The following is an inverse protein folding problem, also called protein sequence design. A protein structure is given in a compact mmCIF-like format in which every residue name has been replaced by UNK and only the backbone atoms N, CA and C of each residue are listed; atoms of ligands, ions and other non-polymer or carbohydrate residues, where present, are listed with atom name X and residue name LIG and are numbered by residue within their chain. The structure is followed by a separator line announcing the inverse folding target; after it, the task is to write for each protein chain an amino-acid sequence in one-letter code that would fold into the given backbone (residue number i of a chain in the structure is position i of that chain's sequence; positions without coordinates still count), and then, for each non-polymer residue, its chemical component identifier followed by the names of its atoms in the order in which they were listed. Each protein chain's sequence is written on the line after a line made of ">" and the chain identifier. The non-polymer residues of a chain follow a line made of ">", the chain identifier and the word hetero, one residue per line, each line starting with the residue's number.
data_IF_994974087086
#
_entry.id   IF_994974087086
#
_cell.length_a   1.000
_cell.length_b   1.000
_cell.length_c   1.000
_cell.angle_alpha   90.00
_cell.angle_beta   90.00
_cell.angle_gamma   90.00
#
_symmetry.space_group_name_H-M   'P 1'
#
loop_
_entity.id
_entity.type
_entity.pdbx_description
1 polymer ?
#
# COMPACT_ATOMS: atom_id res chain seq x y z
N UNK A 1 -0.45 -12.04 -33.36
CA UNK A 1 0.05 -11.08 -32.82
C UNK A 1 1.33 -10.91 -32.73
N UNK A 2 2.04 -9.82 -33.69
CA UNK A 2 3.42 -9.39 -33.91
C UNK A 2 4.00 -9.18 -33.11
N UNK A 3 5.74 -9.42 -32.71
CA UNK A 3 6.19 -8.71 -32.11
C UNK A 3 6.50 -7.08 -31.87
N UNK A 4 5.95 -6.91 -30.52
CA UNK A 4 6.25 -5.28 -30.74
C UNK A 4 4.42 -4.49 -30.49
N UNK A 5 3.31 -5.29 -30.92
CA UNK A 5 2.11 -4.86 -30.62
C UNK A 5 2.00 -4.60 -29.21
N UNK A 6 1.47 -3.16 -29.16
CA UNK A 6 1.03 -2.77 -27.64
C UNK A 6 -0.52 -2.97 -27.29
N UNK A 7 -0.19 -3.52 -25.54
CA UNK A 7 -1.31 -4.04 -24.65
C UNK A 7 -1.58 -2.40 -24.09
N UNK A 8 -3.13 -2.51 -24.16
CA UNK A 8 -3.42 -1.18 -23.01
C UNK A 8 -4.47 -2.00 -22.18
N UNK A 9 -4.47 -1.20 -20.69
CA UNK A 9 -4.93 -1.90 -20.16
C UNK A 9 -5.55 -0.87 -19.15
N UNK A 10 -6.69 -1.28 -18.45
CA UNK A 10 -7.07 -0.45 -17.40
C UNK A 10 -7.06 -1.49 -16.17
N UNK A 11 -6.78 -0.17 -14.92
CA UNK A 11 -7.38 -0.67 -13.60
C UNK A 11 -7.99 -0.18 -12.47
N UNK A 12 -8.43 -0.55 -12.10
CA UNK A 12 -9.28 0.49 -10.81
C UNK A 12 -8.36 0.39 -9.64
N UNK A 13 -8.06 1.77 -9.44
CA UNK A 13 -7.66 2.47 -8.23
C UNK A 13 -8.41 2.05 -6.92
N UNK A 14 -7.91 2.02 -5.46
CA UNK A 14 -8.69 1.96 -4.58
C UNK A 14 -9.40 0.50 -4.23
N UNK A 15 -9.37 -0.10 -4.96
CA UNK A 15 -9.75 -1.42 -4.29
C UNK A 15 -8.73 -2.67 -4.03
N UNK A 16 -7.98 -2.11 -4.04
CA UNK A 16 -6.65 -2.93 -3.55
C UNK A 16 -6.93 -2.62 -1.38
N UNK A 17 -7.03 -4.16 -1.62
CA UNK A 17 -7.24 -3.95 -0.09
C UNK A 17 -5.87 -4.37 1.56
N UNK A 18 -6.30 -3.92 2.43
CA UNK A 18 -4.78 -4.67 3.56
C UNK A 18 -4.88 -5.87 3.31
N UNK A 19 -3.68 -6.46 2.90
CA UNK A 19 -3.70 -8.12 2.69
C UNK A 19 -3.19 -8.82 1.45
N UNK A 20 -4.13 -8.09 0.50
CA UNK A 20 -3.90 -7.97 -1.40
C UNK A 20 -2.57 -7.76 -1.48
N UNK A 21 -1.96 -8.71 -2.17
CA UNK A 21 -0.47 -7.99 -2.58
C UNK A 21 -0.74 -8.12 -4.10
N UNK A 22 -1.65 -8.12 -4.70
CA UNK A 22 -1.83 -7.90 -6.26
C UNK A 22 -2.80 -6.61 -6.65
N UNK A 23 -2.64 -6.43 -8.24
CA UNK A 23 -3.93 -5.72 -8.75
C UNK A 23 -4.20 -6.57 -10.29
N UNK A 24 -5.19 -6.37 -10.03
CA UNK A 24 -5.80 -6.44 -11.60
C UNK A 24 -5.45 -5.50 -12.45
N UNK A 25 -5.54 -6.25 -13.42
CA UNK A 25 -5.18 -4.92 -14.51
C UNK A 25 -5.58 -5.77 -15.80
N UNK A 26 -7.00 -4.89 -16.40
CA UNK A 26 -7.98 -5.91 -17.85
C UNK A 26 -7.60 -5.33 -19.09
N UNK A 27 -6.66 -5.69 -20.10
CA UNK A 27 -6.57 -5.36 -21.44
C UNK A 27 -7.76 -5.03 -22.08
N UNK A 28 -7.97 -4.22 -22.28
CA UNK A 28 -9.37 -3.44 -23.22
C UNK A 28 -8.89 -3.53 -24.91
N UNK A 29 -7.31 -3.38 -24.94
CA UNK A 29 -6.92 -3.42 -26.41
C UNK A 29 -5.83 -3.73 -27.06
N UNK A 30 -5.55 -4.21 -27.71
CA UNK A 30 -4.39 -4.09 -28.51
C UNK A 30 -3.87 -3.84 -29.98
N UNK A 31 -2.71 -2.85 -29.92
CA UNK A 31 -2.62 -2.16 -31.35
C UNK A 31 -1.79 -2.73 -31.64
N UNK A 32 -1.82 -2.97 -32.89
CA UNK A 32 -0.38 -3.93 -33.98
C UNK A 32 0.34 -2.88 -34.54
N UNK A 33 2.06 -3.37 -34.65
CA UNK A 33 2.62 -2.08 -35.11
C UNK A 33 3.11 -2.33 -36.63
N UNK A 34 2.73 -3.36 -37.27
CA UNK A 34 2.71 -3.43 -38.77
C UNK A 34 1.37 -3.01 -39.50
N UNK A 35 1.59 -2.28 -40.45
CA UNK A 35 0.37 -1.94 -41.67
C UNK A 35 -0.76 -3.32 -41.94
N UNK A 36 -2.04 -2.99 -41.97
CA UNK A 36 -2.76 -2.21 -41.62
C UNK A 36 -2.85 -1.66 -40.03
N UNK A 37 -2.25 -1.44 -39.32
CA UNK A 37 -2.36 -0.77 -37.72
C UNK A 37 -3.46 -1.44 -36.93
N UNK A 38 -4.23 -2.77 -37.02
CA UNK A 38 -5.30 -3.08 -36.19
C UNK A 38 -5.70 -3.04 -34.76
N UNK A 39 -6.26 -2.50 -34.72
CA UNK A 39 -6.88 -2.28 -33.18
C UNK A 39 -7.86 -3.62 -32.99
N UNK A 40 -7.57 -4.13 -31.86
CA UNK A 40 -8.09 -5.49 -31.98
C UNK A 40 -8.85 -5.33 -30.23
N UNK A 41 -10.50 -5.32 -30.56
CA UNK A 41 -10.62 -5.29 -29.02
C UNK A 41 -10.57 -6.40 -28.05
N UNK A 42 -10.18 -6.43 -26.99
CA UNK A 42 -10.24 -7.50 -25.70
C UNK A 42 -11.20 -7.45 -24.90
N UNK A 43 -12.56 -8.76 -24.94
CA UNK A 43 -13.22 -8.83 -24.10
C UNK A 43 -12.66 -9.98 -23.04
N UNK A 44 -12.75 -9.76 -21.52
CA UNK A 44 -12.61 -10.52 -21.07
C UNK A 44 -10.76 -10.97 -20.33
N UNK A 45 -9.82 -10.03 -21.19
CA UNK A 45 -8.62 -10.56 -21.17
C UNK A 45 -7.81 -9.70 -19.45
N UNK A 46 -7.41 -10.77 -18.84
CA UNK A 46 -6.81 -10.17 -17.43
C UNK A 46 -5.44 -10.34 -17.56
N UNK A 47 -4.53 -9.12 -17.02
CA UNK A 47 -3.11 -9.60 -16.98
C UNK A 47 -2.53 -10.81 -15.74
N UNK A 48 -1.99 -10.89 -16.31
CA UNK A 48 -1.63 -12.45 -14.95
C UNK A 48 0.12 -11.91 -15.33
N UNK A 49 0.72 -12.18 -13.76
CA UNK A 49 1.94 -12.59 -13.35
C UNK A 49 2.76 -13.53 -14.52
N UNK A 50 3.98 -13.88 -14.36
CA UNK A 50 5.18 -14.08 -14.97
C UNK A 50 4.73 -15.71 -15.17
N UNK A 51 3.87 -16.73 -14.41
CA UNK A 51 3.62 -17.67 -13.68
C UNK A 51 1.90 -17.86 -14.28
N UNK A 52 1.19 -16.64 -14.88
CA UNK A 52 -0.12 -17.17 -15.21
C UNK A 52 -0.75 -16.68 -14.23
N UNK A 53 -0.52 -16.75 -12.87
CA UNK A 53 -1.12 -16.22 -11.74
C UNK A 53 -1.91 -14.87 -11.75
N UNK A 54 -2.99 -14.73 -11.43
CA UNK A 54 -4.07 -13.90 -11.35
C UNK A 54 -3.52 -12.64 -10.65
N UNK A 55 -3.52 -11.74 -11.60
CA UNK A 55 -3.30 -10.15 -11.16
C UNK A 55 -1.78 -9.95 -11.35
N UNK A 56 -1.57 -8.06 -11.33
CA UNK A 56 0.34 -8.80 -11.96
C UNK A 56 0.60 -8.18 -9.53
N UNK A 57 2.07 -8.63 -9.82
CA UNK A 57 2.80 -8.17 -8.44
C UNK A 57 3.06 -6.60 -8.38
N UNK A 58 4.03 -6.40 -7.33
CA UNK A 58 4.53 -5.10 -7.16
C UNK A 58 4.97 -4.50 -6.44
N UNK A 59 5.48 -3.46 -6.00
CA UNK A 59 5.99 -2.50 -5.03
C UNK A 59 4.77 -2.35 -4.35
N UNK A 60 4.27 -2.71 -3.12
CA UNK A 60 3.03 -2.08 -2.09
C UNK A 60 3.77 -1.18 -0.78
N UNK A 61 3.23 -0.14 -0.68
CA UNK A 61 3.38 0.80 0.70
C UNK A 61 1.71 0.45 1.11
N UNK A 62 2.17 -0.18 2.76
CA UNK A 62 1.18 -0.14 3.10
C UNK A 62 0.45 0.87 4.13
N UNK A 63 1.49 2.21 4.23
CA UNK A 63 1.48 3.27 5.18
C UNK A 63 1.27 3.07 5.88
N UNK A 64 2.14 2.29 6.97
CA UNK A 64 1.71 1.63 8.05
C UNK A 64 2.12 3.22 8.84
N UNK A 65 3.10 4.08 9.19
CA UNK A 65 3.29 5.20 10.10
C UNK A 65 2.14 6.32 9.65
N UNK A 66 1.49 6.29 8.34
CA UNK A 66 0.01 7.31 8.38
C UNK A 66 -0.97 6.65 8.82
N UNK A 67 -0.76 4.83 8.72
CA UNK A 67 -2.25 4.81 9.54
C UNK A 67 -2.22 4.07 11.17
N UNK A 68 -1.18 3.93 11.86
CA UNK A 68 -0.66 3.94 13.21
C UNK A 68 -0.24 4.75 13.71
N UNK A 69 1.04 5.60 13.31
CA UNK A 69 1.87 6.83 14.04
C UNK A 69 1.11 7.43 14.85
N UNK A 70 -0.17 7.70 14.41
CA UNK A 70 -1.23 8.64 15.20
C UNK A 70 -1.17 8.25 16.33
N UNK A 71 -1.98 6.91 16.64
CA UNK A 71 -2.63 6.23 17.34
C UNK A 71 -1.55 5.77 18.49
N UNK A 72 -0.26 5.20 18.40
CA UNK A 72 0.88 4.89 18.78
C UNK A 72 1.24 6.09 19.80
N UNK A 73 1.42 7.97 19.41
CA UNK A 73 1.74 8.80 19.54
C UNK A 73 0.74 9.16 20.93
N UNK A 74 -0.70 8.95 20.56
CA UNK A 74 -1.61 8.95 21.67
C UNK A 74 -1.60 8.09 22.60
N UNK A 75 -1.14 7.06 22.40
CA UNK A 75 -1.07 5.50 23.67
C UNK A 75 0.37 6.33 24.54
N UNK A 76 1.34 6.61 23.76
CA UNK A 76 2.22 7.34 24.61
C UNK A 76 2.19 8.26 25.71
N UNK A 77 1.15 8.99 25.94
CA UNK A 77 0.49 10.29 26.26
C UNK A 77 0.38 9.82 27.80
N UNK A 78 0.11 8.77 28.39
CA UNK A 78 -0.40 7.69 29.91
C UNK A 78 1.12 8.04 30.33
N UNK A 79 1.81 7.29 29.74
CA UNK A 79 2.98 7.07 29.83
C UNK A 79 4.55 7.95 30.08
N UNK A 80 4.05 8.85 29.63
CA UNK A 80 4.99 10.01 29.56
C UNK A 80 4.37 11.16 30.97
N UNK A 81 3.16 11.24 30.94
CA UNK A 81 2.23 11.70 32.47
C UNK A 81 2.96 10.76 33.30
N UNK A 82 2.82 9.28 33.54
CA UNK A 82 3.02 8.94 34.72
C UNK A 82 4.55 9.13 35.11
N UNK A 83 5.34 8.91 34.16
CA UNK A 83 6.91 9.42 34.20
C UNK A 83 7.33 10.82 34.83
N UNK A 84 6.39 11.51 34.46
CA UNK A 84 6.68 12.91 34.98
C UNK A 84 6.10 13.25 36.32
N UNK A 85 4.97 12.42 36.76
CA UNK A 85 4.48 12.47 37.81
C UNK A 85 5.42 11.83 39.02
N UNK A 86 5.94 10.71 38.61
CA UNK A 86 7.19 9.46 39.55
C UNK A 86 8.51 10.60 39.66
N UNK A 87 8.86 11.31 38.82
CA UNK A 87 10.25 12.31 38.66
C UNK A 87 9.79 13.59 40.02
N UNK A 88 8.43 14.48 40.04
CA UNK A 88 7.64 15.37 40.48
C UNK A 88 7.81 14.44 42.25
N UNK A 89 7.23 13.58 42.72
CA UNK A 89 7.32 12.75 43.56
C UNK A 89 8.72 12.28 44.12
N UNK A 90 9.64 12.35 43.81
CA UNK A 90 10.77 12.35 44.02
C UNK A 90 11.62 13.27 44.45
N UNK A 91 11.02 14.73 44.10
CA UNK A 91 11.75 15.41 44.62
C UNK A 91 11.18 16.32 46.01
N UNK A 92 9.89 15.93 45.87
CA UNK A 92 9.59 15.96 47.47
C UNK A 92 9.70 15.33 48.44
N UNK A 93 10.42 14.01 48.44
CA UNK A 93 11.14 13.35 49.68
C UNK A 93 12.38 13.52 50.05
N UNK A 94 13.27 14.98 49.93
CA UNK A 94 14.45 15.06 50.50
C UNK A 94 14.17 16.03 50.78
N UNK A 95 12.37 16.49 52.23
CA UNK A 95 12.57 16.81 53.09
C UNK A 95 13.51 16.50 54.38
N UNK A 96 14.83 16.41 54.49
CA UNK A 96 15.81 16.32 55.96
C UNK A 96 14.94 16.86 57.32
N UNK A 97 14.78 15.50 57.96
CA UNK A 97 14.43 15.81 59.23
C UNK A 97 15.23 15.48 60.08
N UNK A 98 15.91 16.88 60.31
CA UNK A 98 16.96 17.12 61.80
C UNK A 98 16.48 18.16 62.26
#
# INVERSE_FOLDING_TARGET
>A
IDKGTTAYGVYNAGTLRHGQGRVFIRITKLRTRQPPYLDIPMSGSQAAGELGESGSDGWIDEHWVDRFGGALMLGMIPDITAAAANQAGKKDRNTDYT
#
